data_IF_375385468581
#
_entry.id   IF_375385468581
#
_cell.length_a   1.000
_cell.length_b   1.000
_cell.length_c   1.000
_cell.angle_alpha   90.00
_cell.angle_beta   90.00
_cell.angle_gamma   90.00
#
_symmetry.space_group_name_H-M   'P 1'
#
loop_
_entity.id
_entity.type
_entity.pdbx_description
1 polymer ?
#
# COMPACT_ATOMS: atom_id res chain seq x y z
N UNK A 1 -10.55 16.16 15.46
CA UNK A 1 -10.52 14.68 14.84
C UNK A 1 -10.64 14.97 13.51
N UNK A 2 -11.32 15.97 12.58
CA UNK A 2 -11.42 15.70 11.36
C UNK A 2 -9.95 15.99 10.80
N UNK A 3 -8.87 16.50 11.40
CA UNK A 3 -7.66 16.82 10.93
C UNK A 3 -6.62 15.44 10.96
N UNK A 4 -6.75 14.84 11.80
CA UNK A 4 -6.16 13.20 12.09
C UNK A 4 -7.11 12.54 11.31
N UNK A 5 -7.88 12.45 10.87
CA UNK A 5 -8.58 11.84 9.75
C UNK A 5 -8.52 11.76 8.03
N UNK A 6 -7.73 13.13 7.94
CA UNK A 6 -7.42 13.14 6.72
C UNK A 6 -6.31 13.18 6.67
N UNK A 7 -5.34 13.68 7.53
CA UNK A 7 -3.86 12.88 7.95
C UNK A 7 -3.38 11.30 7.76
N UNK A 8 -4.35 10.44 8.19
CA UNK A 8 -4.29 9.19 7.92
C UNK A 8 -5.06 8.46 6.86
N UNK A 9 -5.96 9.56 6.00
CA UNK A 9 -6.48 8.95 4.87
C UNK A 9 -5.57 9.85 3.76
N UNK A 10 -4.45 10.47 3.44
CA UNK A 10 -3.28 10.73 3.00
C UNK A 10 -2.14 9.77 3.24
N UNK A 11 -1.84 9.55 4.59
CA UNK A 11 -0.78 8.37 4.70
C UNK A 11 -1.41 7.35 3.96
N UNK A 12 -2.66 6.52 4.11
CA UNK A 12 -3.12 5.31 3.53
C UNK A 12 -2.58 5.42 1.89
N UNK A 13 -3.24 6.37 1.12
CA UNK A 13 -2.71 7.01 -0.36
C UNK A 13 -1.14 6.82 -1.12
N UNK A 14 -0.36 7.25 0.00
CA UNK A 14 0.79 7.30 -0.04
C UNK A 14 1.31 5.48 -0.13
N UNK A 15 0.97 5.04 0.76
CA UNK A 15 0.73 3.52 1.17
C UNK A 15 0.86 2.96 0.22
N UNK A 16 -0.25 3.24 -0.40
CA UNK A 16 -1.02 2.41 -1.40
C UNK A 16 0.07 2.81 -2.94
N UNK A 17 0.21 4.03 -3.29
CA UNK A 17 1.40 4.13 -4.11
C UNK A 17 2.52 3.54 -4.06
N UNK A 18 3.02 3.26 -3.21
CA UNK A 18 4.43 2.67 -2.50
C UNK A 18 3.97 0.91 -3.08
N UNK A 19 3.04 0.59 -2.56
CA UNK A 19 2.93 -0.50 -3.03
C UNK A 19 2.91 -0.90 -4.14
N UNK A 20 2.44 -0.20 -5.07
CA UNK A 20 1.54 0.13 -6.51
C UNK A 20 3.18 -0.19 -6.78
N UNK A 21 4.34 0.67 -6.59
CA UNK A 21 5.37 0.63 -7.21
C UNK A 21 6.41 -0.52 -6.91
N UNK A 22 6.03 -1.03 -5.48
CA UNK A 22 7.03 -1.81 -5.51
C UNK A 22 6.37 -3.42 -6.08
N UNK A 23 5.21 -3.18 -6.53
CA UNK A 23 4.67 -4.12 -7.34
C UNK A 23 5.28 -4.23 -8.74
N UNK A 24 5.31 -3.40 -9.03
CA UNK A 24 5.63 -2.91 -10.73
C UNK A 24 7.45 -3.17 -10.70
N UNK A 25 8.39 -2.94 -9.75
CA UNK A 25 9.05 -3.23 -9.80
C UNK A 25 9.93 -4.92 -9.46
N UNK A 26 9.15 -5.44 -9.07
CA UNK A 26 8.97 -6.83 -8.69
C UNK A 26 8.73 -7.40 -10.08
N UNK A 27 7.94 -6.90 -11.07
CA UNK A 27 7.20 -7.47 -12.29
C UNK A 27 8.65 -6.32 -13.15
N UNK A 28 9.34 -5.80 -13.17
CA UNK A 28 10.57 -5.53 -14.11
C UNK A 28 11.89 -6.39 -13.53
N UNK A 29 11.98 -6.85 -12.48
CA UNK A 29 13.10 -7.60 -12.28
C UNK A 29 12.73 -9.00 -12.34
N UNK A 30 11.29 -9.52 -12.51
CA UNK A 30 10.56 -11.05 -12.92
C UNK A 30 11.74 -10.72 -14.77
N UNK A 31 10.70 -9.69 -15.61
CA UNK A 31 10.98 -9.72 -17.14
C UNK A 31 12.40 -9.07 -17.10
N UNK A 32 13.34 -8.68 -16.15
CA UNK A 32 15.00 -8.88 -16.18
C UNK A 32 15.53 -10.66 -16.51
N UNK A 33 14.54 -11.09 -15.65
CA UNK A 33 15.37 -12.68 -15.06
C UNK A 33 15.41 -13.29 -16.02
N UNK A 34 13.70 -12.92 -16.93
CA UNK A 34 13.71 -13.64 -18.32
C UNK A 34 14.69 -13.59 -19.20
N UNK A 35 14.93 -12.14 -19.36
CA UNK A 35 15.76 -11.81 -20.87
C UNK A 35 16.97 -12.79 -20.35
N UNK A 36 17.56 -12.29 -19.03
CA UNK A 36 18.91 -13.21 -18.62
C UNK A 36 18.82 -14.85 -19.11
N UNK A 37 17.86 -15.49 -19.04
CA UNK A 37 17.35 -16.96 -18.81
C UNK A 37 18.02 -16.92 -20.88
N UNK A 38 17.24 -16.07 -21.73
CA UNK A 38 17.23 -16.21 -23.02
C UNK A 38 18.83 -15.81 -23.29
N UNK A 39 19.66 -14.91 -22.79
CA UNK A 39 20.82 -14.80 -23.05
C UNK A 39 21.62 -15.50 -22.63
N UNK A 40 21.39 -16.50 -22.09
CA UNK A 40 22.19 -17.70 -21.25
C UNK A 40 21.58 -18.97 -22.56
N UNK A 41 20.28 -19.30 -22.57
CA UNK A 41 19.91 -20.32 -23.47
C UNK A 41 21.01 -19.98 -25.46
N UNK A 42 20.55 -18.45 -25.81
CA UNK A 42 21.43 -18.09 -26.90
C UNK A 42 22.93 -18.14 -26.79
N UNK A 43 23.89 -18.05 -25.52
CA UNK A 43 25.03 -18.68 -25.58
C UNK A 43 25.28 -20.09 -25.73
N UNK A 44 24.34 -21.11 -25.00
CA UNK A 44 24.20 -22.43 -25.01
C UNK A 44 24.55 -22.96 -25.81
N UNK A 45 22.85 -22.60 -27.35
CA UNK A 45 22.56 -22.91 -28.62
C UNK A 45 23.98 -22.59 -29.22
N UNK A 46 25.01 -21.21 -29.24
CA UNK A 46 25.61 -21.11 -30.25
C UNK A 46 27.04 -22.09 -29.72
N UNK A 47 27.43 -22.44 -28.72
CA UNK A 47 28.17 -23.34 -28.11
C UNK A 47 27.74 -24.78 -28.52
N UNK A 48 26.69 -25.56 -28.27
CA UNK A 48 26.02 -26.42 -29.33
C UNK A 48 26.37 -26.67 -30.57
N UNK A 49 26.01 -25.40 -31.31
CA UNK A 49 26.61 -24.76 -32.90
C UNK A 49 27.79 -24.72 -33.65
N UNK A 50 28.98 -24.29 -32.58
CA UNK A 50 29.96 -24.10 -32.90
C UNK A 50 30.89 -25.29 -33.86
N UNK A 51 31.09 -24.79 -34.80
CA UNK A 51 32.15 -25.40 -35.79
C UNK A 51 33.56 -25.95 -35.25
N UNK A 52 34.19 -26.99 -35.04
CA UNK A 52 35.31 -27.32 -34.49
C UNK A 52 36.73 -26.69 -34.56
N UNK A 53 36.74 -25.46 -35.63
CA UNK A 53 38.07 -25.23 -36.01
C UNK A 53 38.38 -24.03 -35.03
N UNK A 54 38.17 -23.20 -33.92
CA UNK A 54 38.14 -21.93 -33.76
C UNK A 54 38.01 -22.37 -31.95
N UNK A 55 37.37 -23.91 -31.84
CA UNK A 55 37.00 -23.65 -30.11
C UNK A 55 37.66 -22.71 -28.93
N UNK A 56 39.35 -22.90 -28.75
CA UNK A 56 39.68 -22.65 -27.39
C UNK A 56 38.78 -21.41 -27.16
N UNK A 57 38.82 -20.44 -28.28
CA UNK A 57 38.41 -18.70 -28.00
C UNK A 57 37.50 -18.36 -28.02
N UNK A 58 36.24 -19.23 -28.86
CA UNK A 58 35.27 -19.13 -28.74
C UNK A 58 34.65 -19.25 -27.31
N UNK A 59 34.69 -20.63 -26.47
CA UNK A 59 34.64 -21.70 -25.44
C UNK A 59 34.90 -20.34 -24.14
N UNK A 60 36.17 -19.77 -24.68
CA UNK A 60 36.86 -18.98 -22.98
C UNK A 60 36.00 -17.76 -23.04
N UNK A 61 35.29 -17.12 -24.46
CA UNK A 61 34.47 -15.87 -24.63
C UNK A 61 33.15 -16.64 -24.40
N UNK A 62 32.17 -17.51 -24.32
CA UNK A 62 31.46 -18.34 -24.08
C UNK A 62 31.32 -18.28 -22.47
N UNK A 63 32.44 -18.72 -22.06
CA UNK A 63 31.90 -19.03 -20.51
C UNK A 63 32.16 -18.35 -20.04
N UNK A 64 33.20 -17.07 -20.13
CA UNK A 64 32.96 -15.55 -19.81
C UNK A 64 31.93 -14.49 -19.75
N UNK A 65 30.59 -14.77 -20.56
CA UNK A 65 29.69 -14.54 -20.58
C UNK A 65 28.85 -15.05 -20.10
N UNK A 66 28.51 -16.56 -19.91
CA UNK A 66 27.94 -17.30 -19.04
C UNK A 66 28.22 -16.78 -17.69
N UNK A 67 29.48 -16.65 -17.07
CA UNK A 67 29.86 -16.60 -16.33
C UNK A 67 29.19 -14.43 -15.44
N UNK A 68 29.37 -13.62 -16.77
CA UNK A 68 29.06 -12.66 -16.41
C UNK A 68 26.88 -12.52 -15.99
N UNK A 69 26.44 -13.46 -17.02
CA UNK A 69 24.65 -13.69 -16.62
C UNK A 69 24.84 -14.41 -15.30
N UNK A 70 25.34 -15.37 -14.79
CA UNK A 70 25.06 -16.19 -13.34
C UNK A 70 25.13 -15.00 -12.37
N UNK A 71 26.30 -14.10 -12.46
CA UNK A 71 26.78 -13.03 -11.29
C UNK A 71 25.45 -12.44 -11.54
N UNK A 72 24.66 -11.60 -12.87
CA UNK A 72 23.92 -10.59 -12.74
C UNK A 72 22.43 -11.31 -12.13
N UNK A 73 22.29 -12.93 -12.63
CA UNK A 73 20.97 -13.95 -12.47
C UNK A 73 20.96 -13.43 -10.33
N UNK A 74 22.37 -13.98 -10.11
CA UNK A 74 22.73 -13.71 -8.59
C UNK A 74 22.34 -12.55 -7.76
N UNK A 75 22.80 -11.17 -8.84
CA UNK A 75 22.23 -9.99 -8.20
C UNK A 75 21.32 -9.63 -8.45
N UNK A 76 20.21 -10.17 -9.47
CA UNK A 76 18.86 -10.06 -9.42
C UNK A 76 17.98 -10.63 -8.76
N UNK A 77 18.43 -12.01 -8.10
CA UNK A 77 17.98 -13.03 -7.03
C UNK A 77 17.94 -11.88 -5.86
N UNK A 78 18.65 -11.24 -5.22
CA UNK A 78 19.27 -10.74 -3.97
C UNK A 78 18.38 -9.19 -4.31
N UNK A 79 18.35 -8.69 -5.25
CA UNK A 79 17.42 -7.41 -5.60
C UNK A 79 15.81 -7.65 -5.43
N UNK A 80 15.48 -9.12 -5.75
CA UNK A 80 14.28 -9.52 -6.16
C UNK A 80 13.89 -9.59 -4.26
N UNK A 81 14.59 -10.92 -3.88
CA UNK A 81 13.84 -10.64 -2.49
C UNK A 81 13.93 -9.53 -1.38
N UNK A 82 14.66 -8.88 -1.68
CA UNK A 82 14.66 -7.27 -0.54
C UNK A 82 13.12 -6.54 -1.14
N UNK A 83 13.10 -6.33 -2.73
CA UNK A 83 11.74 -5.63 -3.14
C UNK A 83 10.30 -6.27 -2.32
N UNK A 84 10.71 -7.61 -2.31
CA UNK A 84 9.37 -8.75 -1.97
C UNK A 84 9.17 -8.48 -0.30
N UNK A 85 10.51 -8.22 0.36
CA UNK A 85 10.30 -8.46 1.72
C UNK A 85 9.75 -7.07 2.05
N UNK A 86 10.21 -5.79 1.47
CA UNK A 86 9.71 -4.43 1.72
C UNK A 86 8.49 -4.21 0.92
N UNK A 87 8.06 -5.39 -0.05
CA UNK A 87 6.32 -5.29 -0.65
C UNK A 87 5.41 -5.91 0.59
N UNK A 88 6.16 -6.44 1.34
CA UNK A 88 5.42 -7.44 2.62
C UNK A 88 4.95 -6.19 3.37
N UNK A 89 6.25 -5.98 3.66
CA UNK A 89 5.95 -5.10 5.07
C UNK A 89 4.87 -3.93 4.73
N UNK A 90 5.17 -3.00 3.38
CA UNK A 90 4.18 -2.21 3.19
C UNK A 90 2.66 -2.88 2.82
N UNK A 91 2.33 -4.14 2.53
CA UNK A 91 1.39 -5.12 2.75
C UNK A 91 0.73 -4.39 3.66
N UNK A 92 1.38 -5.51 4.82
CA UNK A 92 1.15 -5.34 6.32
C UNK A 92 0.53 -3.75 7.13
N UNK A 93 1.56 -2.77 6.27
CA UNK A 93 1.29 -1.50 7.19
C UNK A 93 0.03 -0.76 6.45
N UNK A 94 -0.56 -0.84 5.06
CA UNK A 94 -1.77 -0.86 4.22
C UNK A 94 -2.69 -1.47 5.15
N UNK A 95 -2.90 -2.98 5.45
CA UNK A 95 -4.16 -3.30 6.47
C UNK A 95 -4.00 -2.59 7.88
N UNK A 96 -2.92 -2.16 8.54
CA UNK A 96 -3.11 -1.64 9.95
C UNK A 96 -3.31 -0.05 9.76
N UNK A 97 -3.02 0.46 8.67
CA UNK A 97 -3.76 1.65 8.12
C UNK A 97 -5.62 2.25 8.09
N UNK A 98 -5.89 1.06 6.82
CA UNK A 98 -7.03 1.00 6.84
C UNK A 98 -7.91 0.59 7.75
N UNK A 99 -7.71 -0.89 8.89
CA UNK A 99 -8.13 -0.48 9.95
C UNK A 99 -8.32 0.67 11.15
N UNK A 100 -7.36 1.28 11.09
CA UNK A 100 -7.06 2.39 12.27
C UNK A 100 -8.35 3.25 11.45
N UNK A 101 -7.99 3.38 9.69
CA UNK A 101 -9.10 4.86 9.46
C UNK A 101 -10.42 4.49 9.61
N UNK A 102 -10.72 3.20 9.59
CA UNK A 102 -12.22 2.28 9.71
C UNK A 102 -12.75 2.54 11.00
N UNK A 103 -11.83 2.10 12.29
CA UNK A 103 -11.66 2.44 13.33
C UNK A 103 -12.13 4.13 13.96
N UNK A 104 -11.69 5.15 12.91
CA UNK A 104 -11.59 6.45 13.44
C UNK A 104 -12.99 7.06 13.06
N UNK A 105 -13.08 6.63 11.80
CA UNK A 105 -14.74 6.66 10.99
C UNK A 105 -15.91 6.54 12.20
N UNK A 106 -15.75 4.98 12.49
CA UNK A 106 -17.16 4.69 13.26
C UNK A 106 -16.74 5.58 14.66
N UNK A 107 -15.73 5.73 15.19
CA UNK A 107 -15.78 6.93 16.35
C UNK A 107 -16.17 8.18 15.86
N UNK A 108 -16.09 8.61 14.57
CA UNK A 108 -16.69 9.90 14.26
C UNK A 108 -18.20 9.67 13.81
N UNK A 109 -18.55 9.01 13.99
CA UNK A 109 -19.93 8.65 13.50
C UNK A 109 -20.57 8.63 14.85
N UNK A 110 -19.78 7.92 15.74
CA UNK A 110 -20.81 7.69 17.01
C UNK A 110 -20.67 9.03 17.88
N UNK A 111 -19.82 10.06 17.90
CA UNK A 111 -19.47 11.30 18.16
C UNK A 111 -20.95 12.36 17.86
N UNK A 112 -21.11 12.15 16.36
CA UNK A 112 -22.12 12.58 15.77
C UNK A 112 -23.42 12.72 15.78
N UNK A 113 -23.55 11.32 16.36
CA UNK A 113 -24.73 10.80 16.82
C UNK A 113 -25.09 11.35 18.18
N UNK A 114 -24.07 11.19 18.85
CA UNK A 114 -24.23 11.89 20.33
C UNK A 114 -24.67 12.91 20.31
N UNK A 115 -23.68 14.34 19.71
CA UNK A 115 -24.09 15.29 19.44
C UNK A 115 -25.67 15.95 19.52
N UNK A 116 -25.98 14.90 18.28
CA UNK A 116 -27.08 15.26 17.49
C UNK A 116 -28.00 14.97 18.38
N UNK A 117 -28.18 13.83 19.53
CA UNK A 117 -28.79 13.67 20.61
C UNK A 117 -28.65 14.19 21.48
N UNK A 118 -27.74 14.89 22.01
CA UNK A 118 -27.73 15.80 23.30
C UNK A 118 -28.28 17.29 22.70
N UNK A 119 -28.34 17.75 21.10
CA UNK A 119 -29.32 18.86 20.25
C UNK A 119 -30.52 18.71 20.61
N UNK A 120 -30.74 17.38 20.27
CA UNK A 120 -32.62 17.05 20.35
C UNK A 120 -33.06 17.12 21.63
N UNK A 121 -32.23 16.57 23.18
CA UNK A 121 -32.39 16.92 24.46
C UNK A 121 -32.57 18.49 24.87
N UNK A 122 -31.30 19.10 24.47
CA UNK A 122 -31.24 20.32 24.54
C UNK A 122 -32.42 21.47 24.15
N UNK A 123 -32.91 21.13 23.22
CA UNK A 123 -34.30 21.24 22.13
C UNK A 123 -35.30 21.33 23.22
N UNK A 124 -36.02 19.99 23.45
CA UNK A 124 -36.76 19.35 24.36
C UNK A 124 -37.17 19.96 25.86
N UNK A 125 -35.74 19.91 26.57
CA UNK A 125 -35.17 20.74 27.88
C UNK A 125 -36.11 22.01 27.86
N UNK A 126 -35.62 23.04 26.59
CA UNK A 126 -35.37 24.49 26.22
C UNK A 126 -37.05 24.60 26.26
N UNK A 127 -37.55 23.75 24.89
CA UNK A 127 -39.32 24.06 25.01
C UNK A 127 -40.21 23.89 26.38
N UNK A 128 -39.84 22.48 26.83
CA UNK A 128 -40.52 21.83 28.46
C UNK A 128 -40.11 23.46 29.38
N UNK A 129 -39.33 24.11 29.55
CA UNK A 129 -38.81 25.41 30.63
C UNK A 129 -39.76 26.43 29.94
N UNK A 130 -39.75 26.78 28.44
CA UNK A 130 -40.56 27.57 28.26
C UNK A 130 -41.84 27.46 28.23
N UNK A 131 -42.88 26.10 28.10
CA UNK A 131 -43.67 26.19 28.14
C UNK A 131 -44.55 26.10 29.81
N UNK A 132 -43.52 25.62 30.37
CA UNK A 132 -44.08 25.54 32.16
C UNK A 132 -43.19 27.43 32.39
N UNK A 133 -42.53 28.42 31.65
CA UNK A 133 -42.76 29.87 32.22
C UNK A 133 -44.39 30.24 31.65
N UNK A 134 -44.58 29.88 30.28
CA UNK A 134 -46.27 30.41 30.14
C UNK A 134 -46.89 30.15 31.05
N UNK A 135 -47.16 28.52 31.68
CA UNK A 135 -48.14 28.46 32.20
C UNK A 135 -48.14 29.35 33.84
N UNK A 136 -47.05 29.95 34.17
CA UNK A 136 -46.74 30.25 35.61
C UNK A 136 -47.04 32.20 35.36
N UNK A 137 -47.45 32.27 33.97
CA UNK A 137 -47.37 33.73 33.60
C UNK A 137 -48.95 33.87 33.41
N UNK A 138 -50.17 33.03 33.55
CA UNK A 138 -51.22 32.81 33.53
C UNK A 138 -51.67 32.78 34.72
N UNK A 139 -51.52 32.68 36.11
CA UNK A 139 -52.50 33.04 36.93
C UNK A 139 -51.72 34.74 37.56
N UNK A 140 -52.83 35.18 38.17
CA UNK A 140 -52.68 36.80 38.87
C UNK A 140 -52.68 38.00 37.38
N UNK A 141 -54.33 37.44 36.87
CA UNK A 141 -54.96 38.71 36.74
C UNK A 141 -56.68 38.41 37.42
N UNK A 142 -56.57 38.38 38.44
CA UNK A 142 -57.82 38.25 39.14
C UNK A 142 -57.97 39.27 40.52
#
# INVERSE_FOLDING_TARGET
MKKNTHEIARMLKLQQQLCLLSSWLLQKLDAQAEELVEREERVLDALAKGDLAQQERFIRNAAQRLKTIAEEQGELTVARAKVECEYTRQRMMLQVIEQRLARMRASDRRVEEDNRLSELLSQQLGRRTQASRKLRGIDFTG
#
